data_IF_442241884809
#
_entry.id   IF_442241884809
#
_cell.length_a   1.000
_cell.length_b   1.000
_cell.length_c   1.000
_cell.angle_alpha   90.00
_cell.angle_beta   90.00
_cell.angle_gamma   90.00
#
_symmetry.space_group_name_H-M   'P 1'
#
loop_
_entity.id
_entity.type
_entity.pdbx_description
1 polymer ?
#
# COMPACT_ATOMS: atom_id res chain seq x y z
N UNK A 1 2.46 16.95 -18.38
CA UNK A 1 2.21 15.07 -18.55
C UNK A 1 2.12 14.77 -16.98
N UNK A 2 0.95 14.17 -17.11
CA UNK A 2 0.63 12.88 -15.75
C UNK A 2 0.58 11.72 -15.73
N UNK A 3 0.59 10.93 -17.28
CA UNK A 3 0.28 10.08 -17.08
C UNK A 3 2.18 9.15 -16.83
N UNK A 4 2.03 8.32 -15.76
CA UNK A 4 3.04 7.26 -15.33
C UNK A 4 3.07 6.02 -15.88
N UNK A 5 3.34 5.38 -15.90
CA UNK A 5 4.15 4.32 -16.66
C UNK A 5 4.69 3.20 -15.77
N UNK A 6 4.46 2.72 -14.81
CA UNK A 6 5.44 2.20 -13.37
C UNK A 6 5.08 0.45 -13.24
N UNK A 7 5.66 -0.12 -12.64
CA UNK A 7 5.76 -1.11 -12.06
C UNK A 7 4.10 -1.37 -11.38
N UNK A 8 4.04 -0.16 -10.12
CA UNK A 8 2.55 -0.30 -9.83
C UNK A 8 1.47 -0.15 -10.42
N UNK A 9 1.74 -0.18 -11.73
CA UNK A 9 0.76 0.27 -12.43
C UNK A 9 0.94 1.22 -13.81
N UNK A 10 -0.54 1.59 -13.95
CA UNK A 10 -0.44 2.64 -15.08
C UNK A 10 -1.57 3.52 -13.81
N UNK A 11 -0.88 4.94 -14.40
CA UNK A 11 -1.69 5.98 -13.02
C UNK A 11 -1.59 7.57 -14.33
N UNK A 12 -2.58 8.26 -13.97
CA UNK A 12 -2.53 9.41 -14.59
C UNK A 12 -3.73 10.33 -13.86
N UNK A 13 -3.74 11.61 -13.83
CA UNK A 13 -4.90 12.57 -14.06
C UNK A 13 -5.92 12.08 -15.18
N UNK A 14 -7.25 11.87 -14.61
CA UNK A 14 -8.47 11.76 -15.69
C UNK A 14 -8.60 13.09 -16.39
N UNK A 15 -8.74 12.75 -18.07
CA UNK A 15 -9.29 14.14 -18.88
C UNK A 15 -7.50 14.40 -19.34
N UNK A 16 -7.71 15.39 -20.75
CA UNK A 16 -6.69 15.89 -21.04
C UNK A 16 -6.19 15.23 -22.57
N UNK A 17 -5.16 15.29 -22.99
CA UNK A 17 -4.66 14.64 -23.96
C UNK A 17 -4.17 13.12 -24.36
N UNK A 18 -4.40 12.69 -25.28
CA UNK A 18 -4.34 10.86 -25.38
C UNK A 18 -2.42 11.10 -24.86
N UNK A 19 -2.05 9.98 -24.39
CA UNK A 19 -0.42 9.97 -23.78
C UNK A 19 0.11 10.93 -22.59
N UNK A 20 -1.04 12.27 -22.36
CA UNK A 20 -0.42 12.91 -21.31
C UNK A 20 -1.16 12.44 -20.27
N UNK A 21 -2.10 12.22 -19.88
CA UNK A 21 -2.97 11.96 -19.12
C UNK A 21 -3.52 10.50 -19.15
N UNK A 22 -4.22 9.76 -18.30
CA UNK A 22 -5.37 8.88 -18.20
C UNK A 22 -6.46 8.96 -18.48
N UNK A 23 -6.76 8.67 -20.06
CA UNK A 23 -8.13 8.72 -20.87
C UNK A 23 -8.52 7.52 -21.50
N UNK A 24 -9.50 7.50 -22.10
CA UNK A 24 -10.02 5.93 -22.54
C UNK A 24 -9.12 5.70 -23.79
N UNK A 25 -8.76 6.06 -24.25
CA UNK A 25 -7.50 5.51 -25.51
C UNK A 25 -6.85 4.74 -24.82
N UNK A 26 -5.68 5.66 -23.85
CA UNK A 26 -4.89 4.98 -22.82
C UNK A 26 -5.29 3.58 -21.85
N UNK A 27 -6.66 4.07 -21.27
CA UNK A 27 -7.12 3.08 -20.89
C UNK A 27 -7.30 1.53 -21.84
N UNK A 28 -7.88 1.43 -22.94
CA UNK A 28 -7.98 0.87 -24.20
C UNK A 28 -6.53 0.10 -24.16
N UNK A 29 -5.94 0.89 -24.43
CA UNK A 29 -4.41 0.66 -24.87
C UNK A 29 -4.09 -0.68 -24.16
N UNK A 30 -3.51 0.37 -22.46
CA UNK A 30 -2.85 -0.61 -21.37
C UNK A 30 -3.78 -1.89 -20.87
N UNK A 31 -4.95 -1.56 -21.40
CA UNK A 31 -6.10 -2.94 -20.87
C UNK A 31 -6.05 -4.07 -21.92
N UNK A 32 -5.81 -4.01 -23.20
CA UNK A 32 -5.39 -4.97 -24.18
C UNK A 32 -4.22 -5.47 -23.67
N UNK A 33 -3.37 -4.06 -23.64
CA UNK A 33 -1.75 -4.87 -23.58
C UNK A 33 -1.73 -5.77 -22.18
N UNK A 34 -2.64 -5.42 -21.22
CA UNK A 34 -2.15 -6.43 -20.12
C UNK A 34 -3.10 -8.08 -20.89
N UNK A 35 -4.18 -8.07 -21.26
CA UNK A 35 -4.45 -8.92 -22.03
C UNK A 35 -3.90 -9.78 -22.72
N UNK A 36 -2.86 -9.37 -23.46
CA UNK A 36 -2.00 -10.06 -24.07
C UNK A 36 -0.88 -10.58 -23.44
N UNK A 37 -0.78 -10.07 -22.78
CA UNK A 37 0.81 -10.12 -21.66
C UNK A 37 -0.05 -11.40 -20.85
N UNK A 38 -1.45 -11.54 -20.68
CA UNK A 38 -1.82 -12.38 -19.85
C UNK A 38 -2.15 -13.75 -20.69
N UNK A 39 -2.07 -13.90 -21.74
CA UNK A 39 -2.52 -14.49 -22.55
C UNK A 39 -0.60 -15.16 -22.99
N UNK A 40 0.19 -14.37 -23.11
CA UNK A 40 1.65 -14.91 -23.59
C UNK A 40 1.96 -15.28 -22.48
N UNK A 41 1.97 -15.15 -20.95
CA UNK A 41 2.79 -15.11 -19.78
C UNK A 41 2.52 -16.80 -19.55
N UNK A 42 1.97 -17.86 -19.71
CA UNK A 42 1.49 -19.09 -19.76
C UNK A 42 0.58 -19.71 -18.57
N UNK A 43 0.46 -18.19 -17.58
CA UNK A 43 -0.73 -17.83 -16.97
C UNK A 43 -2.07 -18.33 -16.93
N UNK A 44 -2.66 -18.00 -18.12
CA UNK A 44 -3.34 -18.43 -18.73
C UNK A 44 -4.08 -19.81 -18.70
N UNK A 45 -5.28 -20.14 -18.33
CA UNK A 45 -5.94 -21.15 -17.98
C UNK A 45 -7.29 -21.20 -17.71
N UNK A 46 -7.74 -20.06 -17.04
CA UNK A 46 -9.33 -19.82 -17.08
C UNK A 46 -10.12 -18.86 -18.02
N UNK A 47 -9.29 -18.07 -18.71
CA UNK A 47 -9.23 -17.19 -19.35
C UNK A 47 -10.42 -15.79 -18.79
N UNK A 48 -10.38 -16.07 -17.07
CA UNK A 48 -11.04 -15.18 -16.65
C UNK A 48 -9.85 -13.74 -15.64
N UNK A 49 -10.73 -12.52 -15.67
CA UNK A 49 -10.24 -11.91 -15.28
C UNK A 49 -11.25 -11.04 -14.16
N UNK A 50 -10.82 -10.85 -13.21
CA UNK A 50 -11.56 -10.07 -11.98
C UNK A 50 -11.28 -8.69 -11.93
N UNK A 51 -11.99 -7.65 -11.80
CA UNK A 51 -11.97 -6.35 -11.87
C UNK A 51 -12.55 -5.57 -10.55
N UNK A 52 -12.04 -5.05 -9.44
CA UNK A 52 -12.51 -4.39 -8.57
C UNK A 52 -12.14 -2.86 -8.30
N UNK A 53 -12.61 -1.91 -8.06
CA UNK A 53 -12.26 -0.76 -8.04
C UNK A 53 -12.57 0.08 -6.14
N UNK A 54 -11.76 1.04 -6.17
CA UNK A 54 -12.54 1.98 -5.31
C UNK A 54 -13.49 3.15 -5.09
N UNK A 55 -14.00 4.18 -4.64
CA UNK A 55 -14.30 4.44 -4.79
C UNK A 55 -14.91 6.22 -5.70
N UNK A 56 -13.54 6.44 -6.16
CA UNK A 56 -13.21 7.32 -6.89
C UNK A 56 -14.23 7.97 -8.18
N UNK A 57 -14.54 8.93 -7.89
CA UNK A 57 -15.43 9.43 -8.97
C UNK A 57 -15.38 9.21 -10.86
N UNK A 58 -14.55 8.96 -11.20
CA UNK A 58 -13.72 8.41 -12.61
C UNK A 58 -14.23 6.67 -12.71
N UNK A 59 -14.17 6.17 -11.27
CA UNK A 59 -14.30 4.81 -11.34
C UNK A 59 -15.09 4.12 -11.89
N UNK A 60 -16.29 4.78 -12.20
CA UNK A 60 -17.54 3.87 -13.25
C UNK A 60 -17.00 3.73 -14.52
N UNK A 61 -16.60 5.01 -14.84
CA UNK A 61 -16.08 5.14 -16.30
C UNK A 61 -15.01 4.54 -17.53
N UNK A 62 -13.85 4.02 -16.18
CA UNK A 62 -12.92 3.46 -16.14
C UNK A 62 -12.87 1.97 -15.94
N UNK A 63 -14.08 1.65 -15.31
CA UNK A 63 -14.64 0.46 -15.32
C UNK A 63 -15.11 0.10 -16.54
N UNK A 64 -16.18 0.45 -17.20
CA UNK A 64 -16.75 0.10 -17.89
C UNK A 64 -15.69 0.12 -19.55
N UNK A 65 -15.01 1.39 -19.34
CA UNK A 65 -13.65 0.54 -20.62
C UNK A 65 -12.94 -0.33 -20.34
N UNK A 66 -12.67 -0.50 -19.02
CA UNK A 66 -11.89 -1.76 -18.92
C UNK A 66 -12.91 -3.37 -19.53
N UNK A 67 -13.39 -3.45 -18.57
CA UNK A 67 -14.30 -4.43 -18.85
C UNK A 67 -15.03 -4.72 -20.56
N UNK A 68 -15.23 -3.92 -21.08
CA UNK A 68 -15.23 -3.68 -22.11
C UNK A 68 -14.21 -4.31 -23.33
N UNK A 69 -13.21 -3.68 -23.06
CA UNK A 69 -11.90 -4.16 -23.64
C UNK A 69 -11.29 -5.65 -23.63
N UNK A 70 -11.61 -6.15 -22.30
CA UNK A 70 -11.20 -7.38 -21.49
C UNK A 70 -12.04 -8.41 -22.51
N UNK A 71 -13.25 -8.00 -22.35
CA UNK A 71 -14.54 -9.00 -23.04
C UNK A 71 -14.40 -8.56 -24.96
N UNK A 72 -14.12 -7.79 -25.55
CA UNK A 72 -13.35 -7.68 -26.69
C UNK A 72 -12.07 -8.47 -27.13
N UNK A 73 -11.48 -8.12 -25.82
CA UNK A 73 -10.22 -9.27 -25.90
C UNK A 73 -10.06 -10.72 -26.24
N UNK A 74 -11.93 -11.11 -25.74
CA UNK A 74 -11.84 -12.60 -25.30
C UNK A 74 -11.75 -12.88 -24.21
N UNK A 75 -11.37 -12.45 -22.53
CA UNK A 75 -11.84 -12.76 -21.30
C UNK A 75 -13.27 -12.67 -20.82
N UNK A 76 -13.26 -13.42 -19.87
CA UNK A 76 -14.26 -13.37 -19.39
C UNK A 76 -14.20 -12.34 -17.84
N UNK A 77 -15.09 -11.63 -17.79
CA UNK A 77 -14.84 -10.00 -16.45
C UNK A 77 -15.83 -10.61 -15.96
N UNK A 78 -15.23 -11.02 -14.43
CA UNK A 78 -15.56 -11.19 -12.37
C UNK A 78 -15.45 -9.58 -12.29
N UNK A 79 -16.60 -8.90 -12.19
CA UNK A 79 -16.90 -7.60 -11.77
C UNK A 79 -16.71 -7.87 -10.00
N UNK A 80 -16.19 -7.12 -9.13
CA UNK A 80 -16.53 -7.39 -8.11
C UNK A 80 -16.81 -5.95 -7.66
N UNK A 81 -17.25 -5.40 -8.16
CA UNK A 81 -17.90 -3.70 -7.65
C UNK A 81 -16.74 -3.15 -7.00
N UNK A 82 -17.14 -2.00 -5.98
CA UNK A 82 -16.54 -1.70 -5.08
C UNK A 82 -16.04 -2.33 -4.34
N UNK A 83 -14.59 -2.60 -4.42
CA UNK A 83 -13.78 -3.32 -3.95
C UNK A 83 -12.25 -2.79 -3.29
N UNK A 84 -12.10 -3.40 -1.95
CA UNK A 84 -10.52 -2.82 -1.36
C UNK A 84 -9.50 -3.71 -2.46
N UNK A 85 -8.13 -2.93 -2.34
CA UNK A 85 -7.02 -3.58 -3.46
C UNK A 85 -7.10 -5.01 -2.40
N UNK A 86 -6.48 -5.43 -0.94
CA UNK A 86 -6.55 -6.68 -0.81
C UNK A 86 -7.86 -7.46 -0.97
N UNK A 87 -9.12 -7.13 -1.33
CA UNK A 87 -9.87 -7.69 -1.45
C UNK A 87 -10.01 -8.23 -2.95
N UNK A 88 -9.65 -7.42 -3.95
CA UNK A 88 -9.40 -8.09 -5.40
C UNK A 88 -8.09 -8.78 -5.15
N UNK A 89 -6.87 -8.34 -4.90
CA UNK A 89 -6.03 -9.31 -4.99
C UNK A 89 -6.13 -10.60 -4.67
N UNK A 90 -7.13 -10.93 -3.19
CA UNK A 90 -7.82 -12.38 -2.74
C UNK A 90 -8.63 -12.82 -4.15
N UNK A 91 -9.75 -11.77 -4.25
CA UNK A 91 -10.43 -12.78 -5.26
C UNK A 91 -9.83 -13.32 -6.60
N UNK A 92 -8.84 -13.21 -7.09
CA UNK A 92 -8.02 -13.84 -8.13
C UNK A 92 -7.70 -15.11 -7.95
N UNK A 93 -7.49 -15.42 -6.57
CA UNK A 93 -6.83 -16.84 -6.26
C UNK A 93 -8.31 -17.41 -6.03
N UNK A 94 -9.42 -16.77 -5.29
CA UNK A 94 -10.16 -17.29 -4.66
C UNK A 94 -11.42 -17.37 -5.99
N UNK A 95 -11.26 -16.97 -6.69
CA UNK A 95 -11.95 -17.25 -8.12
C UNK A 95 -11.08 -18.29 -9.53
N UNK A 96 -10.03 -18.84 -8.91
CA UNK A 96 -9.37 -19.02 -10.00
C UNK A 96 -8.93 -18.27 -11.19
N UNK A 97 -8.93 -17.32 -11.09
CA UNK A 97 -8.50 -15.91 -12.32
C UNK A 97 -7.18 -15.86 -12.60
N UNK A 98 -6.60 -15.82 -13.89
CA UNK A 98 -5.64 -16.02 -14.58
C UNK A 98 -4.95 -14.39 -14.16
N UNK A 99 -5.71 -13.38 -13.58
CA UNK A 99 -5.24 -11.95 -13.52
C UNK A 99 -6.10 -10.95 -12.91
N UNK A 100 -5.87 -9.49 -12.43
CA UNK A 100 -6.92 -8.88 -11.58
C UNK A 100 -6.35 -7.72 -12.41
N UNK A 101 -7.15 -6.76 -12.24
CA UNK A 101 -7.23 -5.45 -12.53
C UNK A 101 -7.66 -4.32 -11.37
N UNK A 102 -7.15 -3.86 -10.53
CA UNK A 102 -7.62 -3.30 -9.61
C UNK A 102 -7.58 -1.48 -10.21
N UNK A 103 -8.90 -0.60 -10.19
CA UNK A 103 -8.85 0.45 -10.30
C UNK A 103 -9.11 1.32 -9.77
N UNK A 104 -7.93 2.08 -9.00
CA UNK A 104 -7.34 2.88 -8.12
C UNK A 104 -6.33 3.67 -7.92
N UNK A 105 -5.72 4.94 -7.62
CA UNK A 105 -4.96 5.52 -7.32
C UNK A 105 -4.48 5.73 -5.97
N UNK A 106 -4.66 4.87 -5.29
CA UNK A 106 -4.45 4.72 -3.31
C UNK A 106 -4.91 6.19 -2.76
N UNK A 107 -3.83 6.62 -2.93
CA UNK A 107 -3.59 8.05 -1.79
C UNK A 107 -3.46 9.20 -2.20
N UNK A 108 -3.42 9.02 -3.73
CA UNK A 108 -3.30 10.35 -4.90
C UNK A 108 -4.63 10.63 -4.59
N UNK A 109 -4.89 12.23 -5.24
CA UNK A 109 -5.90 13.18 -4.90
C UNK A 109 -7.36 12.46 -5.78
N UNK A 110 -8.08 13.01 -5.81
CA UNK A 110 -9.11 12.68 -6.49
C UNK A 110 -9.67 13.05 -7.77
N UNK A 111 -8.62 13.56 -8.82
CA UNK A 111 -8.62 13.65 -10.12
C UNK A 111 -7.57 12.56 -10.61
N UNK A 112 -6.95 11.65 -9.71
CA UNK A 112 -6.01 10.77 -10.38
C UNK A 112 -7.36 9.47 -10.05
N UNK A 113 -6.46 8.49 -11.47
CA UNK A 113 -6.88 7.25 -11.16
C UNK A 113 -5.69 6.41 -11.87
N UNK A 114 -6.05 4.88 -11.68
CA UNK A 114 -4.88 4.08 -12.22
C UNK A 114 -5.57 2.27 -12.27
N UNK A 115 -4.87 1.57 -13.17
CA UNK A 115 -4.72 0.83 -13.36
C UNK A 115 -3.64 -0.39 -13.09
N UNK A 116 -4.05 -0.59 -11.13
CA UNK A 116 -2.90 -1.74 -10.80
C UNK A 116 -3.20 -3.24 -11.76
N UNK A 117 -2.45 -3.62 -11.63
CA UNK A 117 -2.25 -5.09 -12.63
C UNK A 117 -1.93 -6.60 -11.85
N UNK A 118 -2.55 -7.14 -11.71
CA UNK A 118 -2.45 -8.69 -10.72
C UNK A 118 -2.00 -9.55 -11.79
N UNK A 119 -0.78 -10.47 -11.37
CA UNK A 119 -0.92 -11.86 -11.76
C UNK A 119 -2.13 -12.78 -11.39
N UNK A 120 -1.53 -14.16 -12.09
CA UNK A 120 -3.00 -15.19 -11.36
C UNK A 120 -2.76 -15.75 -9.67
N UNK A 121 -1.91 -15.30 -9.17
CA UNK A 121 -1.66 -15.42 -7.82
C UNK A 121 -2.24 -14.31 -7.12
N UNK A 122 -3.06 -13.17 -7.46
CA UNK A 122 -3.21 -11.86 -7.23
C UNK A 122 -2.06 -11.00 -6.66
N UNK A 123 -1.17 -11.49 -6.75
CA UNK A 123 0.12 -10.06 -6.60
C UNK A 123 0.27 -9.38 -7.80
N UNK A 124 1.22 -8.10 -7.53
CA UNK A 124 1.21 -6.89 -8.88
C UNK A 124 2.32 -7.98 -9.18
N UNK A 125 2.09 -7.38 -10.48
CA UNK A 125 3.48 -7.46 -11.72
C UNK A 125 4.44 -7.34 -11.37
N UNK A 126 5.73 -8.10 -11.82
CA UNK A 126 7.48 -7.47 -11.26
C UNK A 126 7.83 -6.77 -12.17
N UNK A 127 8.91 -5.90 -12.00
CA UNK A 127 9.24 -5.12 -12.49
C UNK A 127 9.60 -5.89 -14.32
N UNK A 128 10.46 -6.80 -14.25
CA UNK A 128 10.31 -7.63 -15.64
C UNK A 128 9.35 -7.99 -16.55
N UNK A 129 7.92 -7.95 -15.54
CA UNK A 129 6.54 -8.24 -16.56
C UNK A 129 5.96 -6.92 -16.89
N UNK A 130 6.29 -5.62 -16.09
CA UNK A 130 5.23 -4.18 -16.27
C UNK A 130 6.57 -3.53 -17.41
N UNK A 131 7.73 -4.24 -17.85
CA UNK A 131 9.01 -3.81 -18.98
C UNK A 131 8.33 -4.49 -20.28
N UNK A 132 7.43 -6.01 -20.12
CA UNK A 132 7.09 -6.88 -21.01
C UNK A 132 6.06 -6.06 -21.41
N UNK A 133 5.58 -5.85 -20.50
CA UNK A 133 3.97 -4.93 -20.36
C UNK A 133 3.55 -3.71 -21.23
N UNK A 134 4.81 -2.91 -21.00
CA UNK A 134 4.89 -1.60 -21.71
C UNK A 134 5.36 -1.58 -23.13
N UNK A 135 6.57 -2.93 -23.43
CA UNK A 135 6.62 -3.06 -24.86
C UNK A 135 5.53 -3.46 -25.80
N UNK A 136 4.86 -4.50 -25.34
CA UNK A 136 3.55 -5.30 -25.89
C UNK A 136 2.70 -3.40 -26.08
N UNK A 137 2.36 -2.93 -25.04
CA UNK A 137 1.66 -1.80 -25.23
C UNK A 137 2.38 -0.83 -26.32
N UNK A 138 3.65 -0.40 -26.40
CA UNK A 138 4.66 0.36 -27.50
C UNK A 138 4.11 -0.39 -28.77
N UNK A 139 4.13 -1.49 -29.20
CA UNK A 139 3.99 -2.20 -30.45
C UNK A 139 2.54 -1.90 -30.86
N UNK A 140 1.51 -2.19 -29.90
CA UNK A 140 0.31 -2.17 -29.80
C UNK A 140 -0.43 -2.94 -30.93
N UNK A 141 0.04 -4.38 -31.36
CA UNK A 141 0.12 -5.05 -32.17
C UNK A 141 -1.31 -6.63 -31.20
N UNK A 142 -2.46 -5.62 -31.12
CA UNK A 142 -3.52 -6.48 -29.78
C UNK A 142 -4.58 -7.09 -31.41
N UNK A 143 -4.64 -8.26 -30.85
CA UNK A 143 -5.68 -9.01 -31.63
C UNK A 143 -7.01 -9.79 -30.92
N UNK A 144 -8.25 -9.39 -31.08
CA UNK A 144 -9.36 -8.81 -30.62
C UNK A 144 -10.41 -10.60 -31.13
N UNK A 145 -11.04 -10.64 -30.03
CA UNK A 145 -11.96 -11.85 -30.50
C UNK A 145 -12.91 -11.44 -31.60
N UNK A 146 -13.22 -12.55 -32.07
CA UNK A 146 -14.95 -12.59 -33.33
C UNK A 146 -15.94 -12.50 -32.00
N UNK A 147 -17.11 -12.36 -33.01
CA UNK A 147 -18.20 -12.62 -32.31
C UNK A 147 -18.54 -13.70 -31.69
N UNK A 148 -18.31 -14.53 -31.63
CA UNK A 148 -18.25 -15.77 -31.36
C UNK A 148 -17.18 -16.35 -30.47
N UNK A 149 -16.15 -15.28 -30.15
CA UNK A 149 -15.63 -15.36 -29.10
C UNK A 149 -15.53 -14.33 -27.78
N UNK A 150 -16.27 -13.59 -27.99
CA UNK A 150 -16.39 -12.77 -27.36
C UNK A 150 -16.16 -12.92 -25.78
N UNK A 151 -15.46 -12.27 -24.67
CA UNK A 151 -15.96 -12.97 -23.04
C UNK A 151 -17.01 -11.97 -22.51
N UNK A 152 -17.46 -13.24 -21.54
CA UNK A 152 -18.37 -12.92 -20.80
C UNK A 152 -18.36 -11.69 -19.42
N UNK A 153 -18.77 -10.97 -18.95
CA UNK A 153 -19.67 -10.38 -17.92
C UNK A 153 -20.39 -10.82 -17.32
N UNK A 154 -19.79 -11.29 -15.97
CA UNK A 154 -20.41 -11.60 -14.95
C UNK A 154 -20.02 -10.29 -13.33
N UNK A 155 -20.86 -10.22 -12.41
CA UNK A 155 -20.80 -9.55 -11.18
C UNK A 155 -21.27 -10.57 -9.79
N UNK A 156 -20.40 -10.44 -9.21
CA UNK A 156 -20.41 -11.00 -7.64
C UNK A 156 -19.45 -9.86 -6.16
N UNK A 157 -20.29 -9.88 -5.63
CA UNK A 157 -20.67 -8.78 -4.13
C UNK A 157 -20.08 -9.76 -3.59
N UNK A 158 -20.16 -10.95 -3.02
CA UNK A 158 -19.53 -11.52 -2.44
C UNK A 158 -18.16 -11.33 -2.02
N UNK A 159 -17.93 -11.16 -2.43
CA UNK A 159 -15.54 -10.98 -2.39
C UNK A 159 -15.04 -10.32 -0.92
N UNK A 160 -16.11 -9.06 -0.46
CA UNK A 160 -16.16 -8.62 0.99
C UNK A 160 -16.25 -9.75 1.84
N UNK A 161 -17.58 -10.32 1.80
CA UNK A 161 -17.75 -11.41 3.00
C UNK A 161 -16.47 -11.88 2.85
N UNK A 162 -16.32 -12.73 1.56
CA UNK A 162 -15.26 -13.93 1.62
C UNK A 162 -13.67 -13.23 2.09
N UNK A 163 -13.62 -12.40 1.99
CA UNK A 163 -11.97 -11.82 2.73
C UNK A 163 -12.38 -11.26 4.41
N UNK A 164 -13.33 -10.84 4.46
CA UNK A 164 -13.89 -10.55 6.21
C UNK A 164 -13.90 -12.38 6.62
N UNK A 165 -14.41 -13.34 5.62
CA UNK A 165 -14.07 -14.58 6.71
C UNK A 165 -12.94 -15.12 6.56
N UNK A 166 -12.20 -15.06 5.79
CA UNK A 166 -10.17 -15.58 5.49
C UNK A 166 -9.70 -14.68 6.73
N UNK A 167 -10.05 -13.15 6.98
CA UNK A 167 -9.25 -12.87 8.11
C UNK A 167 -9.38 -12.81 9.73
N UNK A 168 -11.02 -13.48 9.78
CA UNK A 168 -11.56 -14.11 10.74
C UNK A 168 -10.96 -15.73 11.05
N UNK A 169 -10.56 -16.25 10.18
CA UNK A 169 -10.39 -17.72 9.97
C UNK A 169 -9.03 -17.39 10.48
N UNK A 170 -8.11 -16.74 10.19
CA UNK A 170 -6.79 -16.48 10.77
C UNK A 170 -6.48 -16.89 12.25
N UNK A 171 -5.34 -17.74 12.30
CA UNK A 171 -5.21 -18.17 13.41
C UNK A 171 -4.49 -17.39 14.45
N UNK A 172 -4.05 -16.35 14.07
CA UNK A 172 -3.92 -15.12 15.35
C UNK A 172 -4.39 -13.74 15.40
N UNK A 173 -5.98 -14.24 14.75
CA UNK A 173 -6.69 -13.10 14.91
C UNK A 173 -7.87 -14.04 16.40
N UNK A 174 -7.62 -13.73 17.52
CA UNK A 174 -8.79 -13.77 18.21
C UNK A 174 -9.97 -12.91 18.62
N UNK A 175 -11.12 -13.25 18.20
CA UNK A 175 -12.45 -12.53 17.63
C UNK A 175 -13.02 -12.60 18.79
N UNK A 176 -13.64 -14.16 19.64
CA UNK A 176 -13.31 -13.61 21.19
C UNK A 176 -12.88 -12.89 21.94
N UNK A 177 -11.72 -12.97 22.26
CA UNK A 177 -11.18 -11.84 23.13
C UNK A 177 -11.48 -10.22 22.99
N UNK A 178 -11.75 -10.17 21.14
CA UNK A 178 -11.78 -8.76 20.87
C UNK A 178 -13.31 -8.33 21.11
N UNK A 179 -14.32 -9.25 21.03
CA UNK A 179 -15.31 -9.26 21.27
C UNK A 179 -15.81 -8.90 23.07
N UNK A 180 -15.27 -9.48 23.58
CA UNK A 180 -15.32 -9.31 25.30
C UNK A 180 -14.44 -8.05 25.75
N UNK A 181 -13.27 -7.55 24.82
CA UNK A 181 -12.72 -6.36 25.32
C UNK A 181 -13.93 -5.10 24.94
N UNK A 182 -14.86 -5.62 24.15
CA UNK A 182 -15.76 -4.04 24.06
C UNK A 182 -15.40 -3.09 23.29
N UNK A 183 -14.35 -2.80 22.42
CA UNK A 183 -14.17 -1.80 22.26
C UNK A 183 -14.67 -1.07 21.51
N UNK A 184 -14.69 0.32 21.54
CA UNK A 184 -15.24 1.15 21.37
C UNK A 184 -14.44 2.82 20.32
N UNK A 185 -14.87 2.78 18.93
CA UNK A 185 -13.64 3.39 18.01
C UNK A 185 -14.12 4.30 17.03
N UNK A 186 -13.46 5.25 16.47
CA UNK A 186 -13.57 6.30 15.56
C UNK A 186 -12.94 5.68 14.42
N UNK A 187 -13.49 5.51 13.41
CA UNK A 187 -13.13 5.60 11.88
C UNK A 187 -13.23 6.08 10.78
N UNK A 188 -12.21 6.23 10.51
CA UNK A 188 -12.46 7.21 8.98
C UNK A 188 -12.04 6.60 8.09
N UNK A 189 -12.95 6.62 6.91
CA UNK A 189 -13.00 5.99 5.48
C UNK A 189 -12.45 6.76 4.35
N UNK A 190 -12.69 8.34 4.55
CA UNK A 190 -12.10 9.25 3.32
C UNK A 190 -12.87 8.81 2.55
N UNK A 191 -14.50 9.15 2.56
CA UNK A 191 -15.23 8.55 1.64
C UNK A 191 -15.17 7.89 0.50
N UNK A 192 -14.63 6.69 0.82
CA UNK A 192 -14.43 5.26 -0.26
C UNK A 192 -14.80 4.13 0.38
N UNK A 193 -14.24 2.83 -0.31
CA UNK A 193 -14.53 1.74 -0.18
C UNK A 193 -14.16 1.18 1.36
N UNK A 194 -13.73 2.12 2.46
CA UNK A 194 -13.41 1.47 3.80
C UNK A 194 -14.96 1.88 4.51
N UNK A 195 -15.58 2.38 4.18
CA UNK A 195 -17.06 2.96 4.23
C UNK A 195 -18.21 1.51 4.14
N UNK A 196 -17.69 0.96 3.49
CA UNK A 196 -18.71 -0.22 2.73
C UNK A 196 -17.82 -1.33 4.03
N UNK A 197 -16.47 -1.56 3.65
CA UNK A 197 -16.14 -3.04 4.51
C UNK A 197 -15.95 -2.89 5.94
N UNK A 198 -15.77 -1.99 6.16
CA UNK A 198 -15.22 -1.73 7.73
C UNK A 198 -16.27 -1.95 8.78
N UNK A 199 -17.86 -1.42 7.91
CA UNK A 199 -18.70 -1.63 8.92
C UNK A 199 -19.04 -3.99 8.95
N UNK A 200 -18.76 -3.99 8.25
CA UNK A 200 -18.95 -5.48 7.77
C UNK A 200 -18.09 -6.50 8.73
N UNK A 201 -16.95 -6.23 9.13
CA UNK A 201 -16.00 -6.45 9.85
C UNK A 201 -15.75 -6.36 11.40
N UNK A 202 -15.93 -4.92 11.55
CA UNK A 202 -16.01 -4.27 12.97
C UNK A 202 -17.45 -4.98 13.81
N UNK A 203 -18.60 -4.83 13.03
CA UNK A 203 -20.21 -5.78 13.24
C UNK A 203 -19.12 -7.26 13.99
N UNK A 204 -18.80 -7.97 12.99
CA UNK A 204 -18.67 -9.52 13.09
C UNK A 204 -17.30 -9.38 14.25
N UNK A 205 -16.69 -8.56 14.67
CA UNK A 205 -15.22 -8.64 15.67
C UNK A 205 -16.38 -8.02 17.00
N UNK A 206 -17.72 -7.34 16.80
CA UNK A 206 -18.28 -7.12 17.98
C UNK A 206 -17.79 -5.86 18.85
N UNK A 207 -16.95 -4.66 17.64
CA UNK A 207 -16.64 -3.44 17.77
C UNK A 207 -17.40 -2.40 17.61
N UNK A 208 -17.95 -1.18 18.58
CA UNK A 208 -18.57 -0.39 18.48
C UNK A 208 -18.05 0.61 17.62
N UNK A 209 -18.73 1.02 16.66
CA UNK A 209 -17.70 2.40 16.33
C UNK A 209 -18.82 3.50 15.52
N UNK A 210 -18.22 5.11 15.92
CA UNK A 210 -18.63 5.88 14.93
C UNK A 210 -17.49 6.05 13.84
N UNK A 211 -18.61 6.08 12.48
CA UNK A 211 -18.34 6.01 11.24
C UNK A 211 -18.13 7.76 10.77
N UNK A 212 -16.52 7.93 10.44
CA UNK A 212 -16.55 9.27 9.58
C UNK A 212 -16.26 9.40 8.03
N UNK A 213 -16.90 10.18 7.62
CA UNK A 213 -16.13 10.10 6.18
C UNK A 213 -16.35 8.49 5.33
N UNK A 214 -18.00 8.16 6.22
CA UNK A 214 -17.97 6.71 5.22
C UNK A 214 -19.13 6.32 3.76
N UNK A 215 -19.29 7.47 3.58
CA UNK A 215 -20.23 7.39 2.31
C UNK A 215 -19.56 7.03 0.93
N UNK A 216 -19.41 6.44 0.44
CA UNK A 216 -18.02 5.55 -0.87
C UNK A 216 -18.59 6.59 -2.54
N UNK A 217 -18.34 7.99 -1.96
CA UNK A 217 -18.62 9.02 -2.89
C UNK A 217 -17.23 9.40 -4.04
N UNK A 218 -16.06 8.78 -3.51
CA UNK A 218 -15.33 9.50 -3.87
C UNK A 218 -14.34 10.72 -4.32
N UNK A 219 -15.53 11.43 -3.42
CA UNK A 219 -15.65 13.20 -2.94
C UNK A 219 -14.64 12.89 -1.45
N UNK A 220 -13.04 12.60 -1.78
CA UNK A 220 -12.43 12.63 -0.70
C UNK A 220 -13.12 13.77 0.60
N UNK A 221 -13.18 13.63 1.93
CA UNK A 221 -13.20 14.64 2.68
C UNK A 221 -12.10 15.69 3.38
N UNK A 222 -10.77 15.09 3.06
CA UNK A 222 -9.51 15.45 3.35
C UNK A 222 -8.71 15.05 2.28
N UNK A 223 -7.39 15.23 1.97
CA UNK A 223 -6.22 14.11 1.32
C UNK A 223 -6.56 13.11 1.67
N UNK A 224 -6.33 12.15 0.92
CA UNK A 224 -6.60 10.74 0.98
C UNK A 224 -5.46 9.97 1.95
N UNK A 225 -4.04 10.77 1.52
CA UNK A 225 -2.56 10.15 2.20
C UNK A 225 -2.87 10.67 4.10
N UNK A 226 -2.74 8.76 4.49
CA UNK A 226 -3.51 9.15 6.30
C UNK A 226 -2.06 9.61 7.04
N UNK A 227 -1.86 10.75 6.78
CA UNK A 227 -0.80 11.81 7.80
C UNK A 227 -1.50 12.80 8.53
N UNK A 228 -0.65 13.01 9.75
CA UNK A 228 -1.56 13.92 11.38
C UNK A 228 -1.56 15.00 10.24
N UNK A 229 -1.38 15.90 9.40
CA UNK A 229 -2.04 17.06 9.14
C UNK A 229 -3.14 17.30 8.21
N UNK A 230 -3.68 15.51 8.01
CA UNK A 230 -4.70 15.96 6.97
C UNK A 230 -5.94 14.85 8.39
N UNK A 231 -5.51 14.42 9.49
CA UNK A 231 -6.41 13.62 10.01
C UNK A 231 -6.96 14.67 11.50
N UNK A 232 -7.38 16.22 11.21
CA UNK A 232 -7.36 16.54 12.53
C UNK A 232 -8.97 16.11 13.07
N UNK A 233 -9.85 16.03 12.13
CA UNK A 233 -11.20 15.70 12.27
C UNK A 233 -11.68 14.62 13.28
N UNK A 234 -10.72 13.19 12.66
CA UNK A 234 -11.31 12.20 13.60
C UNK A 234 -10.21 11.98 14.99
N UNK A 235 -8.67 12.82 14.57
CA UNK A 235 -8.05 13.21 16.47
C UNK A 235 -8.52 14.16 17.15
N UNK A 236 -9.46 14.78 16.96
CA UNK A 236 -10.17 15.67 17.54
C UNK A 236 -11.41 15.68 17.95
N UNK A 237 -12.57 14.10 17.45
CA UNK A 237 -13.42 13.19 17.54
C UNK A 237 -12.71 12.33 18.92
N UNK A 238 -11.47 11.86 18.31
CA UNK A 238 -11.11 10.49 19.32
C UNK A 238 -10.80 11.26 20.74
N UNK A 239 -10.42 12.39 20.77
CA UNK A 239 -10.13 13.46 21.85
C UNK A 239 -11.27 13.56 22.65
N UNK A 240 -12.11 13.86 21.96
CA UNK A 240 -13.31 14.91 22.63
C UNK A 240 -14.44 13.48 22.83
N UNK A 241 -13.83 12.61 22.46
CA UNK A 241 -15.35 11.19 22.82
C UNK A 241 -14.72 10.45 24.04
N UNK A 242 -15.57 9.11 24.46
CA UNK A 242 -15.47 8.30 25.10
C UNK A 242 -14.81 6.67 24.00
N UNK A 243 -13.54 7.00 23.38
CA UNK A 243 -13.75 5.82 22.15
C UNK A 243 -12.03 5.57 22.77
N UNK A 244 -11.70 4.25 22.37
CA UNK A 244 -11.05 3.52 23.01
C UNK A 244 -9.34 3.94 21.79
N UNK A 245 -9.86 4.09 20.88
CA UNK A 245 -9.16 4.58 19.62
C UNK A 245 -9.75 4.93 18.48
N UNK A 246 -9.22 5.64 17.44
CA UNK A 246 -9.37 5.82 15.75
C UNK A 246 -8.56 4.67 15.38
N UNK A 247 -9.41 4.47 13.76
CA UNK A 247 -8.64 4.08 12.60
C UNK A 247 -9.22 4.25 11.32
N UNK A 248 -8.36 4.67 10.96
CA UNK A 248 -7.87 5.74 9.42
C UNK A 248 -7.45 4.77 8.61
N UNK A 249 -8.11 4.47 7.26
CA UNK A 249 -7.47 3.98 5.82
C UNK A 249 -7.63 4.68 4.85
N UNK A 250 -6.83 4.37 3.76
CA UNK A 250 -6.94 5.30 2.72
C UNK A 250 -7.47 4.93 1.25
N UNK A 251 -8.36 5.29 0.22
CA UNK A 251 -9.24 5.24 -0.43
C UNK A 251 -9.29 3.68 -0.87
N UNK A 252 -8.05 2.63 -1.04
CA UNK A 252 -8.46 1.69 -1.55
C UNK A 252 -8.13 0.44 -0.37
N UNK A 253 -7.93 0.66 1.18
CA UNK A 253 -7.65 -0.02 2.37
C UNK A 253 -6.51 -1.11 2.29
N UNK A 254 -5.63 -0.24 1.35
CA UNK A 254 -4.26 -1.15 1.47
C UNK A 254 -3.05 -0.62 2.42
N UNK A 255 -3.33 0.86 3.30
CA UNK A 255 -2.81 1.17 4.80
C UNK A 255 -3.82 1.58 5.42
N UNK A 256 -2.93 1.60 6.63
CA UNK A 256 -3.70 1.79 8.41
C UNK A 256 -3.00 2.27 8.99
N UNK A 257 -3.70 3.37 9.54
CA UNK A 257 -2.88 4.70 10.70
C UNK A 257 -4.23 4.16 12.00
N UNK A 258 -3.41 4.16 13.73
CA UNK A 258 -4.57 4.53 14.74
C UNK A 258 -3.91 5.90 14.96
N UNK A 259 -5.25 6.25 16.12
CA UNK A 259 -5.34 7.03 17.00
C UNK A 259 -5.32 6.39 17.94
N UNK A 260 -4.23 6.98 19.09
CA UNK A 260 -5.13 6.96 20.41
C UNK A 260 -5.91 7.32 21.39
N UNK A 261 -6.64 6.86 22.05
CA UNK A 261 -7.76 7.57 23.17
C UNK A 261 -7.20 9.08 23.74
N UNK A 262 -5.99 9.56 23.44
CA UNK A 262 -5.31 10.62 23.89
C UNK A 262 -5.69 11.72 22.62
N UNK A 263 -5.92 11.86 21.80
CA UNK A 263 -6.28 11.97 20.63
C UNK A 263 -4.86 12.09 19.56
N UNK A 264 -4.03 11.65 19.82
CA UNK A 264 -2.62 11.54 19.17
C UNK A 264 -2.36 10.22 18.20
N UNK A 265 -1.71 10.69 17.57
CA UNK A 265 -1.17 9.52 16.48
C UNK A 265 -0.69 8.60 16.92
N UNK A 266 -1.07 7.04 16.69
CA UNK A 266 -0.15 6.08 16.91
C UNK A 266 1.53 5.66 16.03
N UNK A 267 0.97 6.64 15.08
CA UNK A 267 2.38 6.66 13.83
C UNK A 267 1.89 5.71 12.90
N UNK A 268 2.44 5.81 11.61
CA UNK A 268 1.66 5.20 10.36
C UNK A 268 2.87 4.28 10.25
N UNK A 269 4.51 4.62 11.42
CA UNK A 269 5.03 3.35 10.80
C UNK A 269 5.16 2.57 11.95
N UNK A 270 4.15 2.42 12.99
CA UNK A 270 4.16 2.13 13.71
C UNK A 270 3.22 0.79 14.13
N UNK A 271 2.05 1.20 13.09
CA UNK A 271 1.10 -0.05 12.58
C UNK A 271 1.16 -1.25 12.00
N UNK A 272 2.78 -1.02 11.73
CA UNK A 272 3.77 -2.43 10.92
C UNK A 272 4.64 -2.87 12.29
N UNK A 273 4.79 -2.19 13.20
CA UNK A 273 5.68 -2.38 14.25
C UNK A 273 4.84 -3.02 15.32
N UNK A 274 3.38 -2.49 15.68
CA UNK A 274 2.92 -3.06 16.75
C UNK A 274 2.10 -4.52 16.15
N UNK A 275 2.00 -4.49 15.02
CA UNK A 275 1.54 -6.20 14.32
C UNK A 275 2.36 -7.10 14.54
N UNK A 276 4.13 -6.48 14.18
CA UNK A 276 4.93 -7.71 13.78
C UNK A 276 5.27 -8.00 15.36
N UNK A 277 4.74 -7.13 16.31
CA UNK A 277 5.16 -7.67 17.60
C UNK A 277 4.03 -8.63 18.20
N UNK A 278 3.11 -8.70 17.95
CA UNK A 278 2.34 -9.36 18.07
C UNK A 278 2.62 -11.06 17.83
N UNK A 279 2.78 -10.58 16.13
CA UNK A 279 2.75 -11.82 15.56
C UNK A 279 4.32 -12.71 15.62
N UNK A 280 5.31 -11.79 16.10
CA UNK A 280 6.76 -12.61 16.35
C UNK A 280 6.43 -13.16 17.97
N UNK A 281 5.59 -12.37 18.98
CA UNK A 281 5.77 -12.87 20.26
C UNK A 281 4.92 -14.35 19.90
N UNK A 282 3.71 -14.78 18.97
CA UNK A 282 2.96 -15.76 18.82
C UNK A 282 3.91 -17.02 17.73
N UNK A 283 4.76 -16.35 16.53
CA UNK A 283 5.04 -16.86 15.27
C UNK A 283 6.73 -16.47 15.07
N UNK A 284 7.82 -16.49 16.10
CA UNK A 284 9.32 -15.66 16.25
C UNK A 284 9.43 -16.23 14.22
N UNK A 285 10.29 -15.08 13.86
CA UNK A 285 10.71 -15.41 12.54
C UNK A 285 11.40 -14.00 11.48
N UNK A 286 11.74 -13.80 10.56
CA UNK A 286 12.26 -13.14 9.80
C UNK A 286 10.84 -11.93 9.27
N UNK A 287 11.59 -10.74 9.55
CA UNK A 287 10.75 -9.62 8.75
C UNK A 287 11.48 -8.69 7.82
N UNK A 288 10.56 -7.99 6.90
CA UNK A 288 11.15 -6.77 5.75
C UNK A 288 10.24 -5.78 5.85
N UNK A 289 10.63 -4.79 5.61
CA UNK A 289 9.75 -3.68 5.31
C UNK A 289 10.83 -2.56 4.29
N UNK A 290 10.59 -1.56 3.75
CA UNK A 290 11.41 -1.42 2.95
C UNK A 290 12.59 0.07 3.56
N UNK A 291 13.61 0.43 2.80
CA UNK A 291 14.37 0.83 3.57
C UNK A 291 13.97 2.34 3.75
N UNK A 292 13.04 2.82 3.63
CA UNK A 292 12.58 4.39 3.89
C UNK A 292 11.51 4.18 5.37
N UNK A 293 11.02 2.86 5.63
CA UNK A 293 10.61 2.33 6.82
C UNK A 293 11.16 2.59 8.35
N UNK A 294 10.78 2.87 9.54
CA UNK A 294 11.44 3.09 10.81
C UNK A 294 12.11 1.90 11.03
N UNK A 295 13.28 1.81 11.50
CA UNK A 295 14.35 0.84 12.32
C UNK A 295 13.38 0.13 13.70
N UNK A 296 12.30 0.93 13.75
CA UNK A 296 11.70 0.45 15.19
C UNK A 296 11.21 -1.34 15.03
N UNK A 297 10.84 -1.57 13.68
CA UNK A 297 10.31 -2.96 13.11
C UNK A 297 12.05 -4.10 13.43
N UNK A 298 12.83 -3.65 12.83
CA UNK A 298 14.30 -4.02 13.09
C UNK A 298 14.51 -4.54 14.58
N UNK A 299 14.17 -3.44 15.43
CA UNK A 299 14.96 -3.70 17.01
C UNK A 299 13.37 -5.05 17.80
N UNK A 300 12.32 -4.26 17.18
CA UNK A 300 11.27 -5.45 17.66
C UNK A 300 11.87 -6.95 16.81
N UNK A 301 12.08 -7.25 15.85
CA UNK A 301 12.35 -8.26 15.11
C UNK A 301 13.58 -8.77 15.82
N UNK A 302 14.71 -8.31 16.03
CA UNK A 302 15.92 -8.52 16.70
C UNK A 302 15.58 -9.00 18.35
N UNK A 303 14.75 -7.97 18.91
CA UNK A 303 14.05 -8.84 20.58
C UNK A 303 13.38 -9.96 20.07
N UNK A 304 12.59 -10.34 19.30
CA UNK A 304 12.41 -12.06 19.04
C UNK A 304 12.90 -12.81 18.88
N UNK A 305 14.52 -12.24 18.20
CA UNK A 305 15.39 -13.32 17.82
C UNK A 305 15.39 -13.94 16.42
N UNK A 306 14.60 -12.74 15.72
CA UNK A 306 14.31 -13.09 14.35
C UNK A 306 15.26 -12.33 13.82
N UNK A 307 15.50 -12.30 11.88
CA UNK A 307 16.63 -11.16 11.55
C UNK A 307 15.61 -10.27 10.85
N UNK A 308 15.75 -8.84 10.61
CA UNK A 308 15.22 -8.09 9.62
C UNK A 308 15.84 -7.73 8.40
N UNK A 309 15.29 -7.80 7.17
CA UNK A 309 15.94 -7.65 6.00
C UNK A 309 15.60 -6.31 5.63
N UNK A 310 15.94 -5.20 5.03
CA UNK A 310 15.32 -4.03 4.08
C UNK A 310 14.76 -4.52 2.98
N UNK A 311 14.10 -3.95 2.04
CA UNK A 311 13.80 -4.08 0.67
C UNK A 311 13.64 -2.84 0.04
N UNK A 312 13.93 -2.78 -1.60
CA UNK A 312 13.93 -1.18 -2.40
C UNK A 312 12.42 -1.07 -2.07
N UNK A 313 11.70 0.24 -2.01
CA UNK A 313 10.81 0.81 -1.85
C UNK A 313 9.55 0.65 -2.87
N UNK A 314 8.75 -0.30 -2.28
CA UNK A 314 7.83 -0.44 -3.20
C UNK A 314 6.79 -1.99 -3.12
N UNK A 315 5.52 -2.31 -2.66
CA UNK A 315 5.06 -3.27 -1.90
C UNK A 315 5.73 -4.65 -3.16
N UNK A 316 6.19 -4.53 -4.39
CA UNK A 316 6.55 -5.55 -5.14
C UNK A 316 7.83 -6.42 -4.37
N UNK A 317 8.51 -5.43 -4.31
CA UNK A 317 10.19 -5.43 -3.70
C UNK A 317 10.01 -5.78 -2.46
N UNK A 318 8.80 -5.48 -1.52
CA UNK A 318 8.69 -5.74 -0.09
C UNK A 318 8.54 -7.37 -0.10
N UNK A 319 7.03 -7.88 -0.81
CA UNK A 319 6.40 -9.12 -0.88
C UNK A 319 8.03 -10.12 -1.62
N UNK A 320 8.45 -9.73 -2.70
CA UNK A 320 9.32 -10.44 -3.17
C UNK A 320 10.76 -10.49 -2.48
N UNK A 321 11.18 -10.14 -1.26
CA UNK A 321 12.33 -10.28 -0.01
C UNK A 321 11.70 -10.81 1.08
N UNK A 322 9.90 -10.62 1.32
CA UNK A 322 9.68 -11.42 2.27
C UNK A 322 9.61 -12.97 2.04
N UNK A 323 9.66 -13.30 0.60
CA UNK A 323 9.51 -14.75 0.05
C UNK A 323 10.78 -15.45 0.28
N UNK A 324 11.92 -14.39 -0.54
CA UNK A 324 12.88 -14.87 0.00
C UNK A 324 13.77 -14.92 1.05
N UNK A 325 13.42 -14.76 2.41
CA UNK A 325 13.69 -14.83 3.12
C UNK A 325 12.78 -15.87 4.23
N UNK A 326 11.85 -16.09 3.91
CA UNK A 326 10.79 -16.24 4.57
C UNK A 326 10.21 -15.97 5.61
N UNK A 327 9.77 -14.32 5.24
CA UNK A 327 9.89 -13.49 6.46
C UNK A 327 7.88 -13.72 6.81
N UNK A 328 7.71 -13.69 8.11
CA UNK A 328 6.57 -14.05 8.85
C UNK A 328 5.80 -12.60 8.57
N UNK A 329 6.10 -11.73 8.80
CA UNK A 329 5.42 -10.53 8.78
C UNK A 329 6.61 -9.46 7.99
N UNK A 330 6.16 -8.68 7.19
CA UNK A 330 6.16 -7.66 6.87
C UNK A 330 5.25 -6.38 6.27
N UNK A 331 6.25 -5.12 5.80
CA UNK A 331 5.02 -4.32 5.29
C UNK A 331 6.04 -3.09 4.58
N UNK A 332 5.34 -1.76 4.93
CA UNK A 332 6.29 -0.65 4.38
C UNK A 332 5.49 1.03 6.01
N UNK A 333 6.65 1.46 5.83
CA UNK A 333 6.36 2.36 7.36
C UNK A 333 5.30 3.64 6.85
N UNK A 334 4.25 3.28 5.89
CA UNK A 334 2.91 3.69 5.60
C UNK A 334 1.87 3.48 6.00
N UNK A 335 2.04 2.23 6.60
CA UNK A 335 0.74 1.74 7.29
C UNK A 335 0.57 0.75 6.66
N UNK A 336 1.35 0.32 5.60
CA UNK A 336 0.77 -1.18 5.38
C UNK A 336 1.56 -2.29 5.91
N UNK A 337 0.72 -3.33 6.38
CA UNK A 337 0.95 -4.47 6.44
C UNK A 337 0.74 -6.07 5.80
N UNK A 338 1.45 -6.33 5.16
CA UNK A 338 1.49 -7.97 4.47
C UNK A 338 1.70 -9.04 5.69
N UNK A 339 1.10 -9.94 5.63
CA UNK A 339 0.80 -11.01 6.54
C UNK A 339 0.61 -12.27 5.59
N UNK A 340 1.73 -12.86 5.21
CA UNK A 340 1.83 -14.40 4.19
C UNK A 340 0.70 -15.17 4.37
N UNK A 341 0.12 -15.41 5.77
CA UNK A 341 -0.77 -16.05 6.08
C UNK A 341 -2.01 -16.26 5.83
N UNK A 342 -2.17 -15.17 5.17
CA UNK A 342 -3.23 -14.22 4.91
C UNK A 342 -3.09 -14.11 2.79
N UNK A 343 -2.13 -13.56 2.32
CA UNK A 343 -1.75 -13.23 1.24
C UNK A 343 0.00 -12.33 1.31
N UNK A 344 -0.01 -12.20 0.24
CA UNK A 344 1.61 -10.96 -0.42
C UNK A 344 0.87 -9.85 -0.46
N UNK A 345 0.12 -9.22 -0.06
CA UNK A 345 -0.26 -7.77 -0.18
C UNK A 345 -0.34 -6.90 0.83
N UNK A 346 -0.36 -5.74 0.88
CA UNK A 346 -0.59 -4.77 2.00
C UNK A 346 -2.06 -5.00 2.55
N UNK A 347 -2.55 -5.21 3.69
CA UNK A 347 -3.87 -5.64 4.07
C UNK A 347 -4.16 -4.89 5.27
N UNK A 348 -5.66 -3.93 5.47
CA UNK A 348 -5.44 -2.98 6.37
C UNK A 348 -6.61 -3.81 7.61
N UNK A 349 -7.47 -4.89 6.83
CA UNK A 349 -8.31 -6.02 7.43
C UNK A 349 -7.96 -6.68 8.33
N UNK A 350 -6.80 -7.01 7.80
CA UNK A 350 -5.25 -8.08 8.36
C UNK A 350 -4.58 -6.94 9.42
N UNK A 351 -4.24 -5.80 9.45
CA UNK A 351 -3.90 -4.98 10.41
C UNK A 351 -4.30 -4.78 11.20
N UNK A 352 -5.94 -4.59 11.11
CA UNK A 352 -6.85 -4.02 11.99
C UNK A 352 -7.29 -5.50 13.09
N UNK A 353 -7.60 -6.86 12.62
CA UNK A 353 -8.05 -7.73 13.22
C UNK A 353 -7.10 -7.97 14.26
N UNK A 354 -5.68 -8.29 13.60
CA UNK A 354 -4.32 -8.43 14.34
C UNK A 354 -3.98 -7.42 15.69
N UNK A 355 -4.00 -6.24 15.40
CA UNK A 355 -3.99 -5.10 16.10
C UNK A 355 -4.79 -5.14 17.48
N UNK A 356 -6.27 -5.29 17.07
CA UNK A 356 -7.12 -5.47 18.03
C UNK A 356 -7.19 -6.87 18.87
N UNK A 357 -6.72 -8.01 18.37
CA UNK A 357 -6.11 -8.92 18.89
C UNK A 357 -4.85 -9.07 19.93
N UNK A 358 -4.03 -8.13 19.30
CA UNK A 358 -2.98 -7.73 20.34
C UNK A 358 -3.60 -6.71 21.69
N UNK A 359 -4.41 -5.91 21.55
CA UNK A 359 -5.04 -4.77 22.52
C UNK A 359 -6.06 -5.72 23.29
N UNK A 360 -6.71 -6.09 22.98
CA UNK A 360 -7.40 -7.38 23.93
C UNK A 360 -6.38 -8.39 25.07
N UNK A 361 -5.72 -8.89 24.09
CA UNK A 361 -4.78 -9.66 25.02
C UNK A 361 -4.34 -8.79 26.34
N UNK A 362 -3.30 -7.63 25.84
CA UNK A 362 -2.73 -6.68 26.64
C UNK A 362 -3.52 -5.99 27.70
N UNK A 363 -4.73 -5.98 27.21
CA UNK A 363 -5.58 -5.18 28.09
C UNK A 363 -4.94 -3.69 28.30
N UNK A 364 -4.16 -3.60 27.70
CA UNK A 364 -3.86 -1.86 27.97
C UNK A 364 -4.44 -0.41 26.86
N UNK A 365 -4.68 0.25 27.56
CA UNK A 365 -4.69 1.47 25.98
C UNK A 365 -3.56 1.53 24.88
N UNK A 366 -4.38 2.23 23.73
CA UNK A 366 -3.41 2.44 22.52
C UNK A 366 -2.28 3.14 22.75
N UNK A 367 -2.15 4.38 23.59
CA UNK A 367 -1.20 5.18 23.88
C UNK A 367 -0.27 4.70 24.83
N UNK A 368 -0.46 3.25 25.68
CA UNK A 368 0.55 2.48 26.76
C UNK A 368 1.14 1.70 25.35
N UNK A 369 0.81 0.89 24.91
CA UNK A 369 0.83 0.13 23.65
C UNK A 369 1.74 0.98 23.02
N UNK A 370 1.78 2.02 22.76
CA UNK A 370 2.61 2.77 21.63
C UNK A 370 4.01 2.86 22.54
N UNK A 371 3.99 3.45 23.98
CA UNK A 371 4.53 3.83 24.88
C UNK A 371 6.03 2.50 24.99
N UNK A 372 5.21 1.25 24.34
CA UNK A 372 6.29 0.36 24.76
C UNK A 372 7.28 0.09 23.69
N UNK A 373 7.27 0.77 22.45
CA UNK A 373 8.12 0.67 20.84
C UNK A 373 9.41 1.92 21.35
N UNK A 374 10.14 1.78 20.68
CA UNK A 374 11.23 2.77 20.59
C UNK A 374 10.92 4.10 20.06
N UNK A 375 11.23 5.24 20.05
CA UNK A 375 10.51 6.20 19.63
C UNK A 375 11.41 6.91 19.02
N UNK A 376 11.14 6.97 17.32
CA UNK A 376 11.71 7.06 16.48
C UNK A 376 11.11 8.18 15.66
N UNK A 377 11.86 9.30 15.05
CA UNK A 377 10.89 10.55 14.27
C UNK A 377 11.60 10.58 13.27
N UNK A 378 10.31 10.27 11.85
CA UNK A 378 11.27 10.54 10.66
C UNK A 378 11.27 11.83 9.89
N UNK A 379 11.59 12.68 9.20
CA UNK A 379 12.03 13.85 8.99
C UNK A 379 11.74 13.48 6.96
N UNK A 380 10.88 13.82 6.51
CA UNK A 380 10.66 13.92 4.64
C UNK A 380 10.90 15.06 4.64
N UNK A 381 12.09 15.25 4.05
CA UNK A 381 12.99 15.98 3.02
C UNK A 381 12.78 16.26 1.25
N UNK A 382 13.54 17.14 0.56
CA UNK A 382 13.35 16.67 -0.91
C UNK A 382 14.39 17.80 -1.64
N UNK A 383 15.24 17.57 -2.19
CA UNK A 383 15.89 18.07 -3.64
C UNK A 383 15.42 18.22 -4.75
N UNK A 384 15.04 19.27 -5.39
CA UNK A 384 14.28 19.72 -6.97
C UNK A 384 16.01 19.83 -7.35
N UNK A 385 15.30 18.72 -8.46
CA UNK A 385 16.26 18.90 -9.84
C UNK A 385 16.49 19.92 -11.09
N UNK A 386 17.54 19.95 -11.48
CA UNK A 386 17.59 20.91 -12.82
C UNK A 386 17.99 19.58 -13.99
N UNK A 387 17.05 20.06 -15.22
CA UNK A 387 17.52 19.14 -16.09
C UNK A 387 18.99 18.81 -16.20
N UNK A 388 20.10 19.12 -15.85
CA UNK A 388 21.43 19.03 -15.99
C UNK A 388 21.85 18.03 -15.10
N UNK A 389 21.26 18.06 -13.80
CA UNK A 389 21.15 17.14 -12.81
C UNK A 389 21.60 15.42 -12.93
N UNK A 390 22.88 15.49 -13.05
CA UNK A 390 23.25 13.49 -12.86
C UNK A 390 23.26 13.29 -11.61
N UNK A 391 21.79 12.89 -11.33
CA UNK A 391 21.43 12.03 -9.74
C UNK A 391 22.31 11.18 -9.65
N UNK A 392 22.39 9.63 -10.79
CA UNK A 392 23.51 8.73 -10.68
C UNK A 392 25.05 9.11 -9.85
N UNK A 393 25.43 9.74 -10.94
CA UNK A 393 26.96 10.22 -10.25
C UNK A 393 26.77 10.76 -8.87
N UNK A 394 26.14 11.53 -8.95
CA UNK A 394 25.89 11.95 -7.26
C UNK A 394 25.73 11.21 -5.79
N UNK A 395 25.11 9.76 -6.11
CA UNK A 395 24.45 9.43 -5.84
C UNK A 395 25.66 8.25 -5.39
N UNK A 396 26.42 7.73 -6.14
CA UNK A 396 27.88 7.42 -6.16
C UNK A 396 28.86 8.08 -5.12
N UNK A 397 28.76 9.39 -5.27
CA UNK A 397 29.56 10.26 -4.87
C UNK A 397 29.12 9.91 -3.58
N UNK A 398 28.14 10.13 -2.94
CA UNK A 398 27.43 10.21 -1.41
C UNK A 398 28.07 8.89 -0.92
N UNK A 399 27.92 7.24 -1.53
CA UNK A 399 28.10 6.19 -1.29
C UNK A 399 29.63 6.47 -1.21
N UNK A 400 30.39 6.66 -2.24
CA UNK A 400 31.83 6.68 -1.56
C UNK A 400 32.73 7.60 -0.27
N UNK A 401 31.58 8.98 -0.20
CA UNK A 401 31.82 9.58 0.82
C UNK A 401 31.67 9.00 2.41
N UNK A 402 30.61 7.79 2.62
CA UNK A 402 30.14 7.06 3.69
C UNK A 402 30.72 6.30 3.84
N UNK A 403 31.30 5.76 2.89
CA UNK A 403 31.85 3.97 2.82
C UNK A 403 32.12 3.32 4.11
N UNK A 404 33.11 4.20 5.24
CA UNK A 404 32.67 3.75 6.19
C UNK A 404 31.87 3.69 7.22
N UNK A 405 30.61 4.07 6.33
CA UNK A 405 29.23 3.47 7.61
C UNK A 405 28.68 2.45 6.76
N UNK A 406 27.47 1.96 7.28
CA UNK A 406 26.72 0.77 7.16
C UNK A 406 25.83 1.12 5.67
N UNK A 407 26.26 1.37 4.34
CA UNK A 407 25.74 1.98 3.33
C UNK A 407 24.76 0.70 2.91
N UNK A 408 23.73 0.89 2.28
CA UNK A 408 23.03 0.21 1.61
C UNK A 408 22.62 1.14 0.30
N UNK A 409 22.62 0.38 -0.86
CA UNK A 409 22.70 0.90 -1.88
C UNK A 409 21.33 0.39 -3.11
N UNK A 410 20.36 -0.79 -2.44
CA UNK A 410 19.64 -1.22 -3.79
C UNK A 410 18.50 -0.47 -4.36
N UNK A 411 18.05 0.81 -3.73
CA UNK A 411 17.50 1.94 -4.16
C UNK A 411 17.55 3.03 -3.49
N UNK A 412 18.55 3.69 -4.56
CA UNK A 412 19.10 4.81 -4.03
C UNK A 412 20.28 4.53 -3.07
N UNK A 413 20.88 5.68 -2.22
CA UNK A 413 21.73 5.62 -0.98
C UNK A 413 20.89 5.64 0.41
N UNK A 414 20.86 4.26 1.09
CA UNK A 414 21.06 4.48 2.81
C UNK A 414 21.46 4.32 3.40
N UNK A 415 21.87 5.38 4.53
CA UNK A 415 23.65 5.41 5.25
C UNK A 415 22.75 5.06 6.46
N UNK A 416 22.91 4.26 7.26
CA UNK A 416 22.58 4.09 8.93
C UNK A 416 24.43 3.86 9.38
N UNK A 417 23.85 5.10 10.55
CA UNK A 417 24.25 5.13 11.47
C UNK A 417 24.27 4.56 12.65
N UNK A 418 25.00 4.54 13.85
CA UNK A 418 24.62 3.87 15.23
C UNK A 418 23.09 3.86 15.76
N UNK A 419 22.61 5.43 15.53
CA UNK A 419 21.52 6.08 16.31
C UNK A 419 20.54 6.35 15.40
N UNK A 420 20.99 7.06 13.85
CA UNK A 420 19.95 7.38 13.24
C UNK A 420 20.46 6.92 11.64
N UNK A 421 19.59 7.58 10.40
CA UNK A 421 19.85 6.64 9.14
C UNK A 421 19.48 7.93 8.21
N UNK A 422 20.07 8.02 7.15
CA UNK A 422 19.80 8.63 6.05
C UNK A 422 19.03 8.37 4.87
N UNK A 423 18.10 8.38 4.30
CA UNK A 423 18.09 7.44 2.84
C UNK A 423 17.89 8.67 1.76
N UNK A 424 18.81 8.49 0.75
CA UNK A 424 18.82 9.36 -0.59
C UNK A 424 18.13 9.00 -1.77
N UNK A 425 16.56 8.92 -2.33
CA UNK A 425 16.25 7.97 -3.73
C UNK A 425 15.53 9.13 -5.04
N UNK A 426 16.40 9.13 -5.50
CA UNK A 426 15.68 9.29 -7.22
C UNK A 426 14.07 9.44 -7.36
N UNK A 427 12.92 10.06 -7.18
CA UNK A 427 11.87 10.07 -7.54
C UNK A 427 11.73 9.51 -8.58
N UNK A 428 10.51 8.46 -9.16
CA UNK A 428 10.26 7.72 -10.53
C UNK A 428 9.30 9.00 -11.35
N UNK A 429 8.99 9.89 -10.04
CA UNK A 429 7.32 10.35 -10.74
C UNK A 429 7.91 11.82 -10.78
N UNK A 430 8.98 12.72 -10.15
CA UNK A 430 8.92 13.85 -10.22
C UNK A 430 10.95 14.20 -10.31
N UNK A 431 11.30 15.26 -10.77
CA UNK A 431 12.11 15.71 -11.03
C UNK A 431 13.19 16.40 -9.66
N UNK A 432 12.99 14.92 -8.70
CA UNK A 432 13.46 15.39 -7.29
C UNK A 432 14.13 14.50 -6.41
N UNK A 433 15.45 14.65 -5.70
CA UNK A 433 15.43 13.34 -4.69
C UNK A 433 15.21 13.44 -3.29
N UNK A 434 14.27 12.74 -3.15
CA UNK A 434 13.55 12.41 -1.73
C UNK A 434 14.66 12.01 -0.89
N UNK A 435 15.13 12.48 0.61
CA UNK A 435 15.79 12.87 1.43
C UNK A 435 14.79 12.79 2.78
N UNK A 436 15.24 11.19 3.17
CA UNK A 436 13.98 10.87 4.26
C UNK A 436 15.34 10.41 5.38
N UNK A 437 15.06 10.70 6.66
CA UNK A 437 16.09 10.33 7.51
C UNK A 437 14.95 10.01 9.01
N UNK A 438 16.03 9.83 10.15
CA UNK A 438 15.34 9.49 10.98
C UNK A 438 16.30 9.29 12.03
N UNK A 439 15.92 9.63 13.20
CA UNK A 439 16.62 9.93 14.51
C UNK A 439 15.69 9.89 15.78
N UNK A 440 16.13 10.01 17.35
CA UNK A 440 15.56 10.11 18.20
C UNK A 440 14.97 11.30 18.63
N UNK A 441 15.00 11.98 17.66
CA UNK A 441 13.86 13.64 17.83
C UNK A 441 13.83 13.80 16.37
N UNK A 442 12.48 14.84 16.25
CA UNK A 442 12.19 15.29 15.49
C UNK A 442 13.50 16.35 14.26
N UNK A 443 14.21 17.36 15.22
CA UNK A 443 15.17 17.70 14.91
C UNK A 443 16.50 17.31 14.77
N UNK A 444 16.88 16.10 15.34
CA UNK A 444 17.89 15.44 14.75
C UNK A 444 17.96 14.83 13.43
N UNK A 445 16.27 14.37 13.37
CA UNK A 445 16.41 13.78 11.90
C UNK A 445 16.30 14.51 11.18
N UNK A 446 15.79 16.32 11.00
CA UNK A 446 15.89 17.05 10.34
C UNK A 446 17.07 17.60 10.28
N UNK A 447 18.18 17.99 10.95
CA UNK A 447 19.19 18.12 11.04
C UNK A 447 20.33 17.41 10.49
N UNK A 448 19.84 16.40 10.20
CA UNK A 448 21.11 14.77 9.53
C UNK A 448 20.80 15.09 8.03
N UNK A 449 19.37 15.18 7.62
CA UNK A 449 18.52 15.17 6.42
C UNK A 449 19.17 16.47 5.90
N UNK A 450 19.26 17.60 6.32
CA UNK A 450 19.66 18.98 5.63
C UNK A 450 21.26 18.70 5.61
N UNK A 451 21.86 18.14 5.99
CA UNK A 451 23.21 18.20 6.23
C UNK A 451 23.47 17.28 5.41
N UNK A 452 23.01 16.20 4.27
CA UNK A 452 23.04 15.47 3.32
C UNK A 452 22.48 15.95 2.39
N UNK A 453 21.74 16.89 2.27
CA UNK A 453 21.05 18.04 1.27
C UNK A 453 21.88 18.82 1.01
N UNK A 454 22.85 19.56 1.76
CA UNK A 454 24.12 20.40 1.93
C UNK A 454 25.40 19.93 0.62
N UNK A 455 25.55 18.43 1.47
CA UNK A 455 26.17 17.39 0.63
C UNK A 455 26.07 17.87 -0.91
N UNK A 456 24.87 17.21 -0.76
CA UNK A 456 24.62 16.64 -2.50
C UNK A 456 24.52 18.40 -3.67
N UNK A 457 24.25 19.18 -2.69
CA UNK A 457 24.06 20.86 -3.41
C UNK A 457 25.95 21.00 -3.31
N UNK A 458 26.45 20.83 -2.75
CA UNK A 458 28.04 20.94 -3.20
C UNK A 458 28.72 20.34 -4.37
N UNK A 459 28.14 18.89 -4.32
CA UNK A 459 28.52 17.75 -5.64
C UNK A 459 28.12 18.21 -7.10
N UNK A 460 26.65 19.55 -6.87
CA UNK A 460 25.72 19.25 -7.53
C UNK A 460 26.65 21.28 -8.57
N UNK A 461 27.39 21.95 -7.98
CA UNK A 461 28.17 23.11 -8.31
C UNK A 461 29.39 22.60 -9.30
#
# INVERSE_FOLDING_TARGET
MTLIKSISGIRGTIGGAVGDTLNPLDIVKFTSAYATFIRQSMLAGSNKIVVGRDARISGEMVKNVVCGTLMGMGFDVLNIGLATTPTTELAVTMAGADGGIIITASHNPRQWNALKLLNNKGEFLTAADGEELLKIAERADFTYADVDHLGHYTEDDSFDQRHIDSVLALKLVDADAIRKAGFKVVVDAVNSVGGVILPKLLNQLGVQYTMLNGQPTGDFAHNPEPLEKNLTEIMTEVKNGRYDMGIVVDPDVDRLVFICEDGKMFGEEYTLVSVADYVLSKTPGNTVSNLSSTRALRDVTLKHGGQYTAAAVGEVNVTTQMKAVNAVIGGEGNGGVIYPESHYGRDALVGIALFLSNLAHKGCKVSELRATYPNYFIAKNRIDLTASTDVDAILERVKELYKDEQVNDIDGVKIDFADKWVHLRKSNTEPIIRVYSEAATMEEADAIGKKLMQVVYDMSK
#
